data_IF_074695951878
#
_entry.id   IF_074695951878
#
_cell.length_a   1.000
_cell.length_b   1.000
_cell.length_c   1.000
_cell.angle_alpha   90.00
_cell.angle_beta   90.00
_cell.angle_gamma   90.00
#
_symmetry.space_group_name_H-M   'P 1'
#
loop_
_entity.id
_entity.type
_entity.pdbx_description
1 polymer ?
#
# COMPACT_ATOMS: atom_id res chain seq x y z
N UNK A 1 -21.07 21.87 -22.58
CA UNK A 1 -20.78 20.85 -23.67
C UNK A 1 -20.43 19.51 -22.35
N UNK A 2 -21.29 18.43 -22.96
CA UNK A 2 -21.52 17.26 -22.02
C UNK A 2 -20.42 16.88 -22.62
N UNK A 3 -19.41 16.52 -21.95
CA UNK A 3 -18.49 15.81 -22.65
C UNK A 3 -18.57 14.02 -21.95
N UNK A 4 -19.32 13.54 -23.09
CA UNK A 4 -19.63 12.43 -23.10
C UNK A 4 -18.33 11.42 -23.28
N UNK A 5 -18.06 10.61 -21.77
CA UNK A 5 -16.67 9.86 -22.10
C UNK A 5 -17.08 8.56 -22.16
N UNK A 6 -16.50 8.13 -23.23
CA UNK A 6 -16.71 6.84 -23.28
C UNK A 6 -15.96 5.99 -22.62
N UNK A 7 -16.27 4.88 -21.85
CA UNK A 7 -15.40 3.81 -21.21
C UNK A 7 -15.87 2.76 -22.09
N UNK A 8 -14.30 2.26 -22.38
CA UNK A 8 -14.46 0.54 -23.08
C UNK A 8 -13.41 -0.12 -21.91
N UNK A 9 -14.31 -0.79 -21.55
CA UNK A 9 -13.58 -1.84 -21.49
C UNK A 9 -12.98 -3.10 -21.71
N UNK A 10 -11.95 -3.72 -21.41
CA UNK A 10 -11.53 -4.78 -22.31
C UNK A 10 -10.32 -5.81 -21.13
N UNK A 11 -10.83 -7.47 -21.48
CA UNK A 11 -10.39 -8.36 -21.07
C UNK A 11 -9.29 -9.29 -21.85
N UNK A 12 -8.27 -10.02 -21.37
CA UNK A 12 -7.06 -10.68 -21.57
C UNK A 12 -7.39 -11.93 -20.82
N UNK A 13 -6.73 -13.21 -21.34
CA UNK A 13 -6.73 -14.26 -20.86
C UNK A 13 -4.84 -14.85 -21.34
N UNK A 14 -4.91 -15.35 -19.52
CA UNK A 14 -3.07 -15.64 -19.66
C UNK A 14 -3.31 -17.03 -19.47
N UNK A 15 -2.88 -18.01 -19.98
CA UNK A 15 -2.46 -19.08 -20.28
C UNK A 15 -1.21 -19.53 -19.70
N UNK A 16 -1.22 -19.97 -18.55
CA UNK A 16 0.14 -20.58 -17.90
C UNK A 16 1.02 -18.97 -17.36
N UNK A 17 0.43 -17.77 -17.40
CA UNK A 17 1.08 -16.94 -16.94
C UNK A 17 2.65 -17.18 -16.06
N UNK A 18 3.53 -16.78 -15.96
CA UNK A 18 4.41 -16.40 -14.84
C UNK A 18 3.98 -15.58 -14.07
N UNK A 19 4.08 -15.97 -12.75
CA UNK A 19 3.42 -14.92 -11.53
C UNK A 19 4.72 -13.87 -10.95
N UNK A 20 4.38 -13.14 -10.62
CA UNK A 20 5.52 -12.27 -10.46
C UNK A 20 5.48 -12.36 -8.61
N UNK A 21 6.76 -12.79 -8.47
CA UNK A 21 7.35 -13.08 -6.79
C UNK A 21 8.33 -11.94 -6.40
N UNK A 22 8.85 -11.83 -5.63
CA UNK A 22 10.59 -11.34 -5.12
C UNK A 22 11.31 -11.64 -5.77
N UNK A 23 11.12 -13.31 -6.23
CA UNK A 23 12.62 -14.14 -6.35
C UNK A 23 12.14 -14.06 -8.25
N UNK A 24 11.53 -14.13 -8.18
CA UNK A 24 10.52 -13.89 -9.98
C UNK A 24 9.50 -12.50 -10.57
N UNK A 25 10.64 -11.90 -10.31
CA UNK A 25 10.12 -10.65 -10.84
C UNK A 25 9.41 -10.59 -12.33
N UNK A 26 8.33 -11.25 -12.36
CA UNK A 26 7.63 -11.49 -13.90
C UNK A 26 7.13 -10.24 -14.08
N UNK A 27 7.25 -9.37 -15.14
CA UNK A 27 6.84 -8.13 -15.64
C UNK A 27 6.05 -8.65 -17.36
N UNK A 28 5.02 -8.29 -17.56
CA UNK A 28 4.64 -8.20 -18.39
C UNK A 28 4.11 -6.58 -19.14
N UNK A 29 4.20 -6.25 -20.53
CA UNK A 29 4.10 -5.13 -21.08
C UNK A 29 2.21 -4.95 -21.75
N UNK A 30 1.71 -4.01 -21.30
CA UNK A 30 0.21 -3.75 -21.90
C UNK A 30 0.46 -2.75 -23.14
N UNK A 31 0.15 -2.89 -24.30
CA UNK A 31 0.10 -1.33 -25.15
C UNK A 31 -1.30 -1.70 -25.31
N UNK A 32 -1.71 -0.20 -25.36
CA UNK A 32 -3.07 0.07 -25.82
C UNK A 32 -2.84 1.04 -26.83
N UNK A 33 -3.89 1.37 -27.90
CA UNK A 33 -3.76 1.78 -29.25
C UNK A 33 -4.67 2.05 -29.57
N UNK A 34 -5.02 3.93 -30.04
CA UNK A 34 -6.09 4.70 -30.33
C UNK A 34 -6.11 4.55 -32.15
N UNK A 35 -7.02 3.58 -32.52
CA UNK A 35 -7.07 4.22 -34.26
C UNK A 35 -8.28 5.00 -34.54
N UNK A 36 -8.20 6.04 -35.60
CA UNK A 36 -8.65 6.47 -36.57
C UNK A 36 -8.41 5.87 -37.73
N UNK A 37 -9.37 5.41 -38.38
CA UNK A 37 -10.08 5.20 -39.89
C UNK A 37 -8.93 3.83 -40.05
N UNK A 38 -8.42 3.04 -39.59
CA UNK A 38 -7.33 2.09 -39.40
C UNK A 38 -6.07 2.42 -39.14
N UNK A 39 -5.47 3.74 -38.96
CA UNK A 39 -4.10 4.73 -38.66
C UNK A 39 -4.37 4.66 -37.08
N UNK A 40 -3.47 4.23 -36.35
CA UNK A 40 -2.79 4.39 -35.13
C UNK A 40 -2.52 6.17 -35.23
N UNK A 41 -3.30 6.63 -34.04
CA UNK A 41 -3.02 8.13 -33.52
C UNK A 41 -2.40 8.25 -32.40
N UNK A 42 -2.83 7.58 -31.48
CA UNK A 42 -1.78 7.05 -30.05
C UNK A 42 -1.72 6.26 -29.62
N UNK A 43 -0.51 5.97 -28.19
CA UNK A 43 -0.49 4.94 -28.04
C UNK A 43 -0.04 4.91 -26.64
N UNK A 44 0.01 4.05 -25.77
CA UNK A 44 -0.06 4.10 -24.52
C UNK A 44 0.89 2.60 -24.21
N UNK A 45 1.76 2.45 -23.32
CA UNK A 45 2.33 1.02 -22.94
C UNK A 45 2.81 1.42 -21.48
N UNK A 46 2.44 0.29 -20.57
CA UNK A 46 2.95 0.37 -19.29
C UNK A 46 3.36 -1.28 -18.90
N UNK A 47 3.83 -1.82 -17.77
CA UNK A 47 4.39 -2.48 -17.28
C UNK A 47 3.34 -3.14 -16.35
N UNK A 48 3.14 -4.48 -16.08
CA UNK A 48 2.70 -4.90 -14.59
C UNK A 48 2.98 -6.31 -14.56
N UNK A 49 2.62 -6.60 -13.16
CA UNK A 49 3.11 -8.41 -12.86
C UNK A 49 1.70 -8.73 -12.03
N UNK A 50 1.83 -10.21 -12.44
CA UNK A 50 0.75 -11.08 -12.18
C UNK A 50 0.74 -11.83 -10.76
N UNK A 51 0.30 -10.88 -9.75
CA UNK A 51 0.46 -11.79 -8.30
C UNK A 51 -0.88 -11.84 -7.12
N UNK A 52 -1.07 -12.34 -6.41
CA UNK A 52 -2.25 -12.54 -5.45
C UNK A 52 -1.43 -12.04 -3.94
N UNK A 53 -1.37 -11.21 -3.61
CA UNK A 53 -1.38 -10.62 -1.35
C UNK A 53 -2.88 -10.86 -0.96
N UNK A 54 -2.58 -11.78 0.18
CA UNK A 54 -4.07 -11.73 0.98
C UNK A 54 -3.39 -12.26 2.36
N UNK A 55 -3.98 -12.21 3.64
CA UNK A 55 -4.37 -12.53 4.65
C UNK A 55 -4.77 -14.14 4.69
N UNK A 56 -4.23 -15.00 5.15
CA UNK A 56 -5.28 -16.01 5.44
C UNK A 56 -6.27 -16.23 6.07
N UNK A 57 -7.40 -16.65 5.53
CA UNK A 57 -8.62 -16.89 6.37
C UNK A 57 -8.25 -17.58 7.04
N UNK A 58 -7.60 -18.59 7.37
CA UNK A 58 -7.36 -19.35 8.25
C UNK A 58 -6.38 -19.41 9.45
N UNK A 59 -5.36 -18.49 9.81
CA UNK A 59 -4.31 -18.51 9.95
C UNK A 59 -3.83 -16.77 10.28
N UNK A 60 -3.11 -16.28 11.02
CA UNK A 60 -2.54 -14.83 11.01
C UNK A 60 -1.06 -14.81 9.95
N UNK A 61 -1.39 -15.02 8.97
CA UNK A 61 -0.24 -15.11 8.04
C UNK A 61 -0.74 -14.02 6.75
N UNK A 62 0.65 -13.56 6.01
CA UNK A 62 0.14 -13.59 4.99
C UNK A 62 0.73 -14.46 3.36
N UNK A 63 -0.29 -14.32 2.46
CA UNK A 63 0.64 -15.43 1.54
C UNK A 63 0.60 -14.65 -0.13
N UNK A 64 2.07 -14.90 -0.64
CA UNK A 64 1.76 -14.66 -1.86
C UNK A 64 1.59 -15.48 -3.21
N UNK A 65 0.26 -15.44 -3.76
CA UNK A 65 0.44 -16.66 -4.94
C UNK A 65 0.37 -17.69 -4.11
N UNK A 66 0.03 -17.64 -2.78
CA UNK A 66 -1.00 -18.76 -2.13
C UNK A 66 0.26 -19.30 -1.38
N UNK A 67 1.62 -19.11 -1.06
CA UNK A 67 2.58 -19.75 -0.33
C UNK A 67 3.04 -18.36 0.79
N UNK A 68 2.98 -19.10 1.96
CA UNK A 68 3.32 -18.13 3.08
C UNK A 68 4.22 -17.07 3.26
N UNK A 69 4.31 -15.95 3.31
CA UNK A 69 5.76 -15.48 3.27
C UNK A 69 5.31 -14.09 4.37
N UNK A 70 6.71 -13.85 4.48
CA UNK A 70 7.32 -12.64 5.77
C UNK A 70 8.10 -11.84 5.10
N UNK A 71 8.06 -10.35 5.72
CA UNK A 71 9.19 -9.75 5.19
C UNK A 71 10.18 -9.04 6.06
N UNK A 72 11.55 -9.18 5.66
CA UNK A 72 12.36 -8.36 6.06
C UNK A 72 12.56 -7.11 5.59
N UNK A 73 12.75 -5.76 6.20
CA UNK A 73 12.35 -4.77 5.42
C UNK A 73 13.30 -3.67 6.08
N UNK A 74 13.06 -2.58 5.72
CA UNK A 74 13.87 -1.51 5.97
C UNK A 74 12.80 -0.13 5.27
N UNK A 75 12.49 0.93 5.91
CA UNK A 75 12.09 1.79 5.80
C UNK A 75 13.09 2.90 4.97
N UNK A 76 12.68 3.82 4.09
CA UNK A 76 13.56 4.79 3.35
C UNK A 76 12.62 6.29 3.50
N UNK A 77 13.72 7.35 3.44
CA UNK A 77 13.11 8.38 3.15
C UNK A 77 13.67 9.16 1.14
N UNK A 78 12.71 9.45 0.47
CA UNK A 78 12.75 10.40 -0.72
C UNK A 78 13.30 11.76 -0.40
N UNK A 79 14.86 11.77 -0.40
CA UNK A 79 15.80 12.31 -0.09
C UNK A 79 16.81 12.40 -0.35
N UNK A 80 17.38 13.77 -0.76
CA UNK A 80 19.21 13.45 -0.60
C UNK A 80 19.08 14.45 0.60
N UNK A 81 20.26 13.58 1.53
CA UNK A 81 20.73 14.10 2.53
C UNK A 81 21.88 15.29 2.16
N UNK A 82 22.03 16.51 2.26
CA UNK A 82 23.11 17.49 2.06
C UNK A 82 23.51 17.99 3.61
N UNK A 83 24.97 18.57 3.44
CA UNK A 83 25.27 18.77 4.60
C UNK A 83 24.49 20.01 5.38
N UNK A 84 24.40 20.32 6.55
CA UNK A 84 23.67 21.33 7.31
C UNK A 84 24.22 22.64 6.42
N UNK A 85 23.57 23.98 5.99
CA UNK A 85 24.05 25.31 6.03
C UNK A 85 23.72 25.97 7.31
N UNK A 86 25.27 26.94 7.73
CA UNK A 86 24.79 27.43 8.90
C UNK A 86 24.53 26.87 9.80
N UNK A 87 24.62 25.37 10.23
CA UNK A 87 24.09 24.84 11.47
C UNK A 87 22.37 24.79 11.09
N UNK A 88 21.71 24.79 9.92
CA UNK A 88 20.05 24.72 10.04
C UNK A 88 20.16 23.48 8.71
N UNK A 89 19.06 22.73 9.23
CA UNK A 89 18.23 21.91 8.39
C UNK A 89 18.18 22.73 6.94
N UNK A 90 17.98 22.04 5.51
CA UNK A 90 17.17 22.94 4.63
C UNK A 90 16.44 21.70 3.53
N UNK A 91 16.35 20.68 4.48
CA UNK A 91 15.66 19.46 3.72
C UNK A 91 16.52 19.04 2.41
N UNK A 92 16.33 17.78 2.06
CA UNK A 92 16.82 17.42 0.58
C UNK A 92 16.09 18.08 -0.62
N UNK A 93 16.57 17.60 -1.74
CA UNK A 93 15.97 17.79 -2.81
C UNK A 93 15.41 16.55 -3.33
N UNK A 94 14.12 15.78 -3.64
CA UNK A 94 13.67 14.69 -4.12
C UNK A 94 14.52 13.98 -4.69
N UNK A 95 15.34 12.37 -4.46
CA UNK A 95 16.07 11.45 -4.99
C UNK A 95 16.00 11.48 -6.99
N UNK A 96 16.99 11.71 -7.35
CA UNK A 96 16.80 11.55 -8.33
C UNK A 96 17.28 9.66 -9.29
N UNK A 97 16.67 9.70 -10.26
CA UNK A 97 16.86 8.04 -10.95
C UNK A 97 17.87 7.45 -10.37
N UNK A 98 19.42 7.41 -10.34
CA UNK A 98 20.21 6.88 -10.02
C UNK A 98 20.44 6.82 -8.58
N UNK A 99 19.78 7.92 -7.83
CA UNK A 99 20.06 7.63 -6.48
C UNK A 99 18.85 6.71 -6.04
N UNK A 100 17.75 6.89 -6.37
CA UNK A 100 16.55 5.68 -6.67
C UNK A 100 17.18 4.02 -6.78
N UNK A 101 18.32 4.08 -7.58
CA UNK A 101 18.73 2.69 -8.06
C UNK A 101 19.65 2.41 -6.66
N UNK A 102 20.39 3.47 -6.22
CA UNK A 102 21.30 3.05 -5.02
C UNK A 102 20.81 2.80 -4.09
N UNK A 103 19.21 3.39 -3.71
CA UNK A 103 18.54 2.63 -2.81
C UNK A 103 18.26 1.27 -2.73
N UNK A 104 18.14 0.79 -4.13
CA UNK A 104 17.72 -0.45 -4.39
C UNK A 104 18.97 -1.52 -4.06
N UNK A 105 19.95 -0.79 -4.62
CA UNK A 105 21.32 -1.50 -4.75
C UNK A 105 21.24 -2.10 -2.77
N UNK A 106 21.37 -1.04 -2.21
CA UNK A 106 21.71 -1.17 -0.50
C UNK A 106 20.65 -2.54 -0.09
N UNK A 107 19.36 -1.90 -0.35
CA UNK A 107 18.41 -2.60 0.13
C UNK A 107 18.90 -4.56 -0.52
N UNK A 108 19.11 -4.49 -1.18
CA UNK A 108 19.27 -5.79 -1.72
C UNK A 108 20.77 -6.74 -1.33
N UNK A 109 21.60 -5.34 -1.00
CA UNK A 109 23.01 -5.44 0.17
C UNK A 109 22.61 -6.16 1.27
N UNK A 110 21.37 -5.93 2.10
CA UNK A 110 21.23 -6.53 3.08
C UNK A 110 20.36 -7.03 3.33
N UNK A 111 19.88 -7.73 2.31
CA UNK A 111 18.38 -8.87 2.18
C UNK A 111 17.31 -7.97 2.90
N UNK A 112 17.04 -6.54 2.38
CA UNK A 112 15.53 -6.29 2.63
C UNK A 112 14.42 -6.90 1.16
N UNK A 113 13.56 -7.38 1.77
CA UNK A 113 12.68 -8.09 1.10
C UNK A 113 11.16 -6.84 0.47
N UNK A 114 10.94 -5.69 1.52
CA UNK A 114 10.05 -4.87 1.85
C UNK A 114 11.00 -3.41 1.79
N UNK A 115 10.56 -2.39 1.19
CA UNK A 115 10.44 -1.31 1.64
C UNK A 115 9.65 -0.65 1.81
N UNK A 116 9.22 0.06 3.25
CA UNK A 116 8.78 0.90 3.46
C UNK A 116 8.94 2.82 3.28
N UNK A 117 7.74 3.27 2.54
CA UNK A 117 8.39 4.75 2.17
C UNK A 117 7.32 5.48 2.70
N UNK A 118 8.11 6.34 4.19
CA UNK A 118 8.15 7.09 4.86
C UNK A 118 7.69 8.42 4.72
N UNK A 119 7.03 9.13 4.94
CA UNK A 119 5.46 9.08 5.29
C UNK A 119 5.00 9.59 4.00
N UNK A 120 5.34 9.51 2.39
CA UNK A 120 3.90 10.17 1.65
C UNK A 120 4.39 8.86 0.48
N UNK A 121 3.24 9.21 -0.65
CA UNK A 121 3.70 8.31 -1.99
C UNK A 121 4.84 7.81 -2.57
N UNK A 122 4.97 6.89 -2.40
CA UNK A 122 6.27 6.54 -2.80
C UNK A 122 7.12 7.18 -4.07
N UNK A 123 8.36 7.10 -5.21
CA UNK A 123 8.79 8.19 -6.03
C UNK A 123 8.65 6.49 -6.89
N UNK A 124 7.37 7.30 -8.23
CA UNK A 124 7.36 6.44 -9.21
C UNK A 124 8.15 5.72 -9.81
N UNK A 125 9.82 6.28 -9.60
CA UNK A 125 11.36 5.43 -10.51
C UNK A 125 11.38 4.41 -9.31
N UNK A 126 11.30 4.59 -8.47
CA UNK A 126 11.79 3.69 -7.06
C UNK A 126 10.69 2.37 -7.38
N UNK A 127 9.47 2.85 -7.55
CA UNK A 127 8.15 1.39 -7.60
C UNK A 127 8.61 0.73 -8.89
N UNK A 128 9.11 1.55 -10.00
CA UNK A 128 9.72 0.86 -11.50
C UNK A 128 10.38 0.12 -10.82
N UNK A 129 11.63 0.00 -10.20
CA UNK A 129 12.58 -0.63 -9.91
C UNK A 129 12.45 -1.74 -8.85
N UNK A 130 11.64 -1.67 -8.04
CA UNK A 130 11.27 -2.36 -7.07
C UNK A 130 10.53 -3.73 -8.11
N UNK A 131 9.80 -3.33 -9.15
CA UNK A 131 8.89 -4.14 -9.74
C UNK A 131 9.54 -4.91 -10.27
N UNK A 132 10.87 -4.81 -11.09
CA UNK A 132 11.50 -5.36 -12.27
C UNK A 132 13.09 -5.90 -11.06
N UNK A 133 13.33 -5.32 -10.16
CA UNK A 133 14.12 -5.81 -8.80
C UNK A 133 13.58 -6.88 -7.92
N UNK A 134 12.46 -6.68 -7.74
CA UNK A 134 11.85 -8.04 -7.09
C UNK A 134 11.83 -7.64 -5.03
N UNK A 135 11.22 -6.22 -5.14
CA UNK A 135 11.25 -6.03 -3.79
C UNK A 135 9.49 -5.74 -3.92
N UNK A 136 9.26 -6.10 -2.33
CA UNK A 136 7.79 -5.37 -2.04
C UNK A 136 7.95 -3.89 -1.46
N UNK A 137 7.00 -3.14 -1.62
CA UNK A 137 6.41 -2.04 -1.11
C UNK A 137 5.17 -2.09 -0.13
N UNK A 138 5.73 -1.05 0.66
CA UNK A 138 4.35 -0.35 1.50
C UNK A 138 4.47 0.56 1.28
N UNK A 139 3.94 0.96 0.13
CA UNK A 139 3.20 2.48 0.27
C UNK A 139 2.09 3.38 1.02
N UNK A 140 2.14 4.64 1.73
CA UNK A 140 1.63 5.17 2.47
C UNK A 140 1.05 6.61 2.27
N UNK A 141 0.22 7.21 2.85
CA UNK A 141 -0.23 8.93 2.59
C UNK A 141 0.32 9.37 4.22
N UNK A 142 0.28 10.47 3.93
CA UNK A 142 1.11 11.46 5.46
C UNK A 142 -0.01 11.73 6.19
N UNK A 143 -0.32 10.60 6.96
CA UNK A 143 -1.48 10.76 7.72
C UNK A 143 -0.35 10.46 9.20
N UNK A 144 0.79 11.48 9.37
CA UNK A 144 1.81 10.87 10.53
C UNK A 144 1.89 11.92 12.00
N UNK A 145 1.68 11.37 13.18
CA UNK A 145 1.71 11.82 14.08
C UNK A 145 0.54 13.06 14.48
N UNK A 146 -0.89 12.85 13.81
CA UNK A 146 -1.81 13.14 13.73
C UNK A 146 -2.94 13.20 15.15
N UNK A 147 -3.35 14.03 15.22
CA UNK A 147 -4.41 13.85 16.26
C UNK A 147 -5.68 13.82 16.41
N UNK A 148 -6.75 13.49 17.47
CA UNK A 148 -7.99 13.62 17.14
C UNK A 148 -8.60 15.00 15.96
N UNK A 149 -8.02 15.89 16.64
CA UNK A 149 -8.29 17.63 15.66
C UNK A 149 -8.07 17.58 14.78
N UNK A 150 -6.76 17.01 14.44
CA UNK A 150 -6.08 17.25 12.53
C UNK A 150 -7.11 16.33 11.89
N UNK A 151 -6.87 14.65 12.30
CA UNK A 151 -7.70 13.77 11.67
C UNK A 151 -9.58 14.41 11.02
N UNK A 152 -10.36 14.60 12.23
CA UNK A 152 -11.37 15.11 11.78
C UNK A 152 -11.61 16.38 11.02
N UNK A 153 -10.51 17.48 11.11
CA UNK A 153 -10.15 18.44 10.10
C UNK A 153 -9.79 18.59 8.94
N UNK A 154 -8.68 16.79 8.39
CA UNK A 154 -8.40 16.86 6.86
C UNK A 154 -9.28 15.45 6.38
N UNK A 155 -10.12 15.25 7.09
CA UNK A 155 -10.93 14.01 6.82
C UNK A 155 -12.22 15.02 6.03
N UNK A 156 -12.87 15.91 7.16
CA UNK A 156 -13.74 16.67 6.80
C UNK A 156 -13.33 17.29 5.20
N UNK A 157 -12.15 17.92 4.97
CA UNK A 157 -11.57 18.70 3.96
C UNK A 157 -11.71 17.32 2.42
N UNK A 158 -11.25 16.01 2.68
CA UNK A 158 -11.26 15.34 1.97
C UNK A 158 -9.78 15.04 1.33
N UNK A 159 -8.49 15.80 2.16
CA UNK A 159 -7.81 16.04 1.53
C UNK A 159 -6.82 13.99 1.78
N UNK A 160 -6.87 13.21 2.70
CA UNK A 160 -6.36 12.23 2.59
C UNK A 160 -7.07 10.90 1.51
N UNK A 161 -8.39 11.42 1.39
CA UNK A 161 -9.31 10.53 0.07
C UNK A 161 -8.70 10.85 -1.73
N UNK A 162 -8.30 12.21 -1.49
CA UNK A 162 -7.56 12.83 -2.52
C UNK A 162 -6.64 12.24 -3.09
N UNK A 163 -5.58 12.15 -1.98
CA UNK A 163 -4.14 11.41 -2.00
C UNK A 163 -3.67 10.40 -2.39
N UNK A 164 -4.86 9.37 -1.50
CA UNK A 164 -4.62 8.02 -1.30
C UNK A 164 -5.27 7.18 -3.18
N UNK A 165 -6.19 8.35 -3.57
CA UNK A 165 -7.38 8.04 -4.90
C UNK A 165 -5.85 8.74 -5.62
N UNK A 166 -5.32 9.25 -5.78
CA UNK A 166 -3.88 9.91 -6.29
C UNK A 166 -2.75 8.50 -6.53
N UNK A 167 -2.28 8.22 -5.40
CA UNK A 167 -1.59 7.07 -4.74
C UNK A 167 -1.90 5.87 -5.65
N UNK A 168 -3.08 5.52 -5.37
CA UNK A 168 -3.78 4.11 -6.00
C UNK A 168 -4.12 4.45 -7.25
N UNK A 169 -4.41 5.35 -8.14
CA UNK A 169 -4.90 5.54 -9.37
C UNK A 169 -3.39 5.44 -10.22
N UNK A 170 -1.97 6.36 -9.75
CA UNK A 170 -0.88 6.68 -9.80
C UNK A 170 -0.32 5.17 -10.40
N UNK A 171 -0.67 4.59 -9.17
CA UNK A 171 0.42 2.83 -9.19
C UNK A 171 -0.12 1.83 -9.24
N UNK A 172 -1.33 1.91 -9.67
CA UNK A 172 -2.49 0.72 -10.10
C UNK A 172 -1.58 -0.42 -10.40
N UNK A 173 -0.68 -0.41 -11.41
CA UNK A 173 -0.48 -1.25 -12.30
C UNK A 173 1.03 -2.04 -11.81
N UNK A 174 1.65 -1.27 -10.93
CA UNK A 174 2.71 -1.84 -9.62
C UNK A 174 2.84 -2.84 -9.15
N UNK A 175 2.95 -4.41 -9.42
CA UNK A 175 2.84 -5.24 -8.86
C UNK A 175 3.60 -5.02 -7.60
N UNK A 176 4.79 -4.13 -7.58
CA UNK A 176 5.55 -4.46 -6.12
C UNK A 176 5.09 -3.97 -4.89
N UNK A 177 3.94 -3.00 -5.22
CA UNK A 177 3.34 -2.56 -4.03
C UNK A 177 1.91 -3.18 -3.56
N UNK A 178 2.16 -3.80 -2.51
CA UNK A 178 1.81 -5.04 -1.87
C UNK A 178 1.01 -4.38 -0.65
N UNK A 179 1.10 -3.10 -0.04
CA UNK A 179 0.25 -2.49 1.23
C UNK A 179 -0.09 -0.78 1.03
N UNK A 180 -0.95 -0.43 1.21
CA UNK A 180 -1.10 0.60 1.37
C UNK A 180 -1.78 1.02 2.60
N UNK A 181 -0.34 1.83 3.50
CA UNK A 181 -0.73 2.34 4.77
C UNK A 181 -1.26 4.02 4.69
N UNK A 182 -2.24 3.80 6.32
CA UNK A 182 -2.78 4.69 5.62
C UNK A 182 -2.71 6.10 6.99
N UNK A 183 -1.92 5.60 7.86
CA UNK A 183 -1.35 6.46 9.46
C UNK A 183 0.08 5.83 9.47
N UNK A 184 0.11 6.70 10.63
CA UNK A 184 1.60 6.61 11.19
C UNK A 184 1.69 7.49 12.46
N UNK A 185 1.92 6.47 13.39
CA UNK A 185 1.95 7.30 14.96
C UNK A 185 0.58 8.04 15.25
N UNK A 186 0.06 7.55 14.97
CA UNK A 186 -1.17 9.15 15.05
C UNK A 186 -2.13 8.56 16.55
N UNK A 187 -2.41 9.23 17.14
CA UNK A 187 -3.23 9.55 18.04
C UNK A 187 -4.51 9.45 18.31
N UNK A 188 -5.53 9.33 19.25
CA UNK A 188 -7.20 8.96 18.98
C UNK A 188 -7.84 7.50 18.78
N UNK A 189 -8.99 7.24 19.44
CA UNK A 189 -9.89 5.92 18.69
C UNK A 189 -10.77 6.34 17.99
N UNK A 190 -11.89 6.78 18.13
CA UNK A 190 -13.06 7.28 17.39
C UNK A 190 -12.66 7.25 15.76
N UNK A 191 -12.17 9.03 15.86
CA UNK A 191 -11.55 9.54 14.37
C UNK A 191 -10.76 8.84 13.71
N UNK A 192 -9.76 7.98 14.44
CA UNK A 192 -8.47 7.56 14.23
C UNK A 192 -9.51 6.23 13.10
N UNK A 193 -10.25 5.80 14.18
CA UNK A 193 -10.85 4.43 13.70
C UNK A 193 -12.18 4.40 12.33
N UNK A 194 -12.61 5.73 12.24
CA UNK A 194 -13.48 6.16 11.42
C UNK A 194 -13.05 6.71 9.61
N UNK A 195 -11.74 7.08 10.34
CA UNK A 195 -10.28 7.46 9.06
C UNK A 195 -10.09 6.18 8.29
N UNK A 196 -9.22 5.38 8.69
CA UNK A 196 -9.18 4.06 8.50
C UNK A 196 -10.11 3.17 7.52
N UNK A 197 -11.56 3.22 8.25
CA UNK A 197 -12.81 2.79 7.52
C UNK A 197 -13.06 3.49 6.38
N UNK A 198 -12.80 4.56 6.70
CA UNK A 198 -13.28 5.73 4.77
C UNK A 198 -12.36 4.99 4.56
N UNK A 199 -11.33 5.46 4.45
CA UNK A 199 -9.60 5.33 3.59
C UNK A 199 -9.82 3.56 3.33
N UNK A 200 -9.94 2.76 4.15
CA UNK A 200 -9.95 1.54 3.49
C UNK A 200 -10.95 0.94 2.37
N UNK A 201 -12.20 1.43 2.63
CA UNK A 201 -13.84 1.62 2.17
C UNK A 201 -13.39 2.11 0.82
N UNK A 202 -12.16 3.71 0.49
CA UNK A 202 -11.99 4.21 -0.52
C UNK A 202 -10.22 3.22 -1.54
N UNK A 203 -10.40 2.73 -0.27
CA UNK A 203 -8.91 1.91 -1.50
C UNK A 203 -9.76 0.33 -2.09
N UNK A 204 -10.70 -0.26 -1.64
CA UNK A 204 -11.20 -1.12 -2.13
C UNK A 204 -12.16 -1.19 -3.43
N UNK A 205 -12.42 0.68 -3.48
CA UNK A 205 -13.25 0.98 -4.52
C UNK A 205 -12.11 1.38 -5.33
N UNK A 206 -11.34 2.03 -5.08
CA UNK A 206 -10.42 2.25 -6.32
C UNK A 206 -9.63 0.83 -6.89
N UNK A 207 -8.83 0.38 -6.27
CA UNK A 207 -8.05 -0.54 -6.52
C UNK A 207 -8.35 -2.15 -5.58
N UNK A 208 -8.56 -2.00 -4.66
CA UNK A 208 -8.83 -3.50 -3.86
C UNK A 208 -7.94 -4.63 -4.02
N UNK A 209 -6.95 -4.48 -4.64
CA UNK A 209 -5.91 -5.60 -4.60
C UNK A 209 -4.80 -5.41 -3.79
N UNK A 210 -4.75 -4.78 -3.11
CA UNK A 210 -3.47 -4.64 -1.97
C UNK A 210 -4.35 -4.65 -0.51
N UNK A 211 -3.07 -4.80 0.36
CA UNK A 211 -3.55 -5.08 1.74
C UNK A 211 -3.62 -3.77 2.39
N UNK A 212 -4.60 -3.65 3.59
CA UNK A 212 -4.38 -2.22 3.87
C UNK A 212 -4.06 -2.40 5.26
N UNK A 213 -3.18 -1.07 5.57
CA UNK A 213 -3.01 -1.32 7.49
C UNK A 213 -2.53 0.10 7.63
N UNK A 214 -1.84 0.12 8.88
CA UNK A 214 -1.04 1.53 9.09
C UNK A 214 -0.11 1.51 10.58
N UNK A 215 0.58 2.00 10.97
CA UNK A 215 1.71 2.01 11.76
C UNK A 215 1.40 2.73 12.97
N UNK A 216 0.62 1.98 14.14
CA UNK A 216 -0.01 2.19 15.23
C UNK A 216 1.39 2.23 16.42
N UNK A 217 1.12 3.24 17.35
CA UNK A 217 2.38 2.91 18.52
C UNK A 217 2.66 1.52 19.00
N UNK A 218 3.83 0.85 19.30
CA UNK A 218 3.68 -0.33 19.64
C UNK A 218 4.02 -0.02 21.57
N UNK A 219 3.94 1.34 22.00
CA UNK A 219 3.99 1.24 23.22
C UNK A 219 1.88 1.06 23.85
N UNK A 220 1.21 0.81 22.66
CA UNK A 220 0.10 0.37 22.96
C UNK A 220 -0.07 -0.45 22.50
N UNK A 221 0.26 -2.04 22.50
CA UNK A 221 -0.05 -3.27 21.70
C UNK A 221 -1.52 -3.93 21.64
N UNK A 222 -2.61 -2.54 22.62
CA UNK A 222 -3.89 -3.25 22.58
C UNK A 222 -5.01 -2.15 21.72
N UNK A 223 -4.35 -1.20 21.34
CA UNK A 223 -4.82 -0.22 19.92
C UNK A 223 -5.76 -0.65 18.96
N UNK A 224 -7.27 -0.51 18.90
CA UNK A 224 -8.08 -1.08 18.40
C UNK A 224 -8.55 -0.51 16.84
N UNK A 225 -7.74 0.16 16.85
CA UNK A 225 -8.25 1.32 15.37
C UNK A 225 -7.81 0.47 14.13
N UNK A 226 -6.92 -0.61 14.26
CA UNK A 226 -6.49 -1.28 13.01
C UNK A 226 -7.83 -2.61 12.94
N UNK A 227 -8.71 -2.42 13.51
CA UNK A 227 -9.57 -3.19 13.14
C UNK A 227 -10.33 -3.23 11.77
N UNK A 228 -10.33 -2.28 11.13
CA UNK A 228 -11.28 -1.97 9.61
C UNK A 228 -10.14 -2.06 9.26
N UNK A 229 -8.52 -2.78 8.54
CA UNK A 229 -8.40 -2.87 8.13
C UNK A 229 -7.79 -5.00 7.79
N UNK A 230 -6.79 -4.79 6.77
CA UNK A 230 -6.30 -6.18 6.61
C UNK A 230 -5.06 -6.57 7.37
N UNK A 231 -4.24 -6.01 8.22
CA UNK A 231 -3.14 -6.08 8.24
C UNK A 231 -3.24 -5.37 9.81
N UNK A 232 -2.40 -5.79 11.04
CA UNK A 232 -2.15 -4.90 12.31
C UNK A 232 -0.58 -4.43 12.50
N UNK A 233 -0.51 -3.07 12.01
CA UNK A 233 0.80 -2.53 12.00
C UNK A 233 1.16 -1.79 13.27
N UNK A 234 2.36 -1.91 13.69
CA UNK A 234 3.15 -1.10 14.83
C UNK A 234 4.67 -0.92 14.59
N UNK A 235 5.17 0.17 15.35
CA UNK A 235 6.11 0.72 15.63
C UNK A 235 6.63 -0.11 16.79
N UNK A 236 8.03 -0.50 17.11
CA UNK A 236 8.38 -0.76 18.30
C UNK A 236 9.60 -0.31 18.82
N UNK A 237 9.87 0.42 19.58
CA UNK A 237 11.09 1.18 20.42
C UNK A 237 11.44 0.75 21.92
N UNK A 238 10.86 -0.35 21.93
CA UNK A 238 11.24 -0.67 23.80
C UNK A 238 12.72 -0.47 23.95
N UNK A 239 12.68 -0.42 25.00
CA UNK A 239 14.00 0.22 25.65
C UNK A 239 14.87 1.31 24.94
N UNK A 240 14.16 2.23 24.32
CA UNK A 240 14.77 3.55 23.53
C UNK A 240 13.06 4.15 23.56
N UNK A 241 12.49 4.32 22.70
CA UNK A 241 11.73 5.80 23.45
C UNK A 241 10.36 5.13 23.94
N UNK A 242 9.82 3.89 24.01
CA UNK A 242 8.82 3.25 25.20
C UNK A 242 9.28 3.15 26.33
N UNK A 243 10.48 3.18 26.53
CA UNK A 243 11.18 3.40 28.01
C UNK A 243 11.50 1.84 28.24
N UNK A 244 12.14 1.61 29.73
CA UNK A 244 12.29 0.24 30.48
C UNK A 244 14.27 0.41 29.88
N UNK A 245 14.90 -0.33 30.52
CA UNK A 245 16.54 -0.16 30.37
C UNK A 245 17.08 -1.35 29.57
N UNK A 246 16.26 -1.80 28.63
CA UNK A 246 16.52 -2.91 27.34
C UNK A 246 15.35 -3.13 27.04
N UNK A 247 15.37 -2.98 25.51
CA UNK A 247 14.67 -3.86 24.44
C UNK A 247 13.61 -5.16 24.93
N UNK A 248 14.28 -6.17 25.61
CA UNK A 248 13.40 -7.04 25.78
C UNK A 248 12.92 -7.32 27.65
N UNK A 249 12.62 -7.85 27.97
CA UNK A 249 10.64 -8.35 27.84
C UNK A 249 10.11 -7.66 27.37
N UNK A 250 9.90 -6.49 27.06
CA UNK A 250 8.65 -5.40 26.47
C UNK A 250 8.87 -5.57 24.85
N UNK A 251 9.60 -5.61 24.16
CA UNK A 251 9.30 -6.47 22.63
C UNK A 251 8.51 -7.52 22.58
N UNK A 252 8.86 -8.97 23.34
CA UNK A 252 8.16 -10.47 23.64
C UNK A 252 7.19 -10.28 23.64
N UNK A 253 6.43 -9.05 25.18
CA UNK A 253 5.55 -9.13 25.62
C UNK A 253 4.23 -8.44 24.64
N UNK A 254 5.02 -6.96 23.71
CA UNK A 254 4.18 -6.42 22.87
C UNK A 254 3.63 -6.91 22.11
N UNK A 255 4.61 -7.85 21.45
CA UNK A 255 4.06 -9.11 20.21
C UNK A 255 2.87 -9.54 20.64
N UNK A 256 3.14 -10.44 21.56
CA UNK A 256 2.33 -11.27 22.17
C UNK A 256 0.49 -10.62 22.57
N UNK A 257 0.76 -9.63 23.24
CA UNK A 257 -0.53 -8.84 23.47
C UNK A 257 -1.27 -7.86 22.06
N UNK A 258 -0.19 -7.75 20.89
CA UNK A 258 -0.47 -7.25 19.79
C UNK A 258 -1.31 -8.64 19.00
N UNK A 259 -1.04 -9.64 19.26
CA UNK A 259 -1.19 -10.91 18.15
C UNK A 259 -2.39 -11.33 18.98
N UNK A 260 -2.63 -11.36 20.48
CA UNK A 260 -3.57 -11.32 21.17
C UNK A 260 -5.04 -10.03 20.92
N UNK A 261 -5.03 -9.34 20.41
CA UNK A 261 -5.99 -8.43 20.62
C UNK A 261 -6.45 -8.68 18.51
N UNK A 262 -5.32 -8.60 17.48
CA UNK A 262 -5.60 -9.22 16.55
C UNK A 262 -4.80 -10.66 16.16
N UNK A 263 -5.71 -11.53 16.68
CA UNK A 263 -5.34 -13.25 16.59
C UNK A 263 -6.15 -13.54 15.30
N UNK A 264 -6.92 -12.93 14.01
CA UNK A 264 -6.77 -13.11 12.87
C UNK A 264 -6.16 -12.50 11.57
N UNK A 265 -4.99 -11.28 12.59
CA UNK A 265 -4.45 -10.53 11.31
C UNK A 265 -2.73 -11.13 11.56
N UNK A 266 -2.05 -10.92 10.68
CA UNK A 266 -0.28 -10.89 10.68
C UNK A 266 -0.19 -9.27 11.08
N UNK A 267 0.91 -9.37 12.46
CA UNK A 267 1.30 -8.39 12.90
C UNK A 267 2.20 -8.02 12.17
N UNK A 268 2.51 -6.52 11.32
CA UNK A 268 3.37 -6.14 11.06
C UNK A 268 4.35 -5.07 11.93
N UNK A 269 5.64 -5.39 12.14
CA UNK A 269 6.19 -4.86 12.85
C UNK A 269 7.11 -3.23 11.28
N UNK A 270 6.56 -2.36 11.53
CA UNK A 270 7.16 -1.21 10.54
C UNK A 270 7.87 -0.21 10.90
N UNK A 271 8.27 -0.46 11.99
CA UNK A 271 9.53 0.19 12.56
C UNK A 271 9.94 -0.69 13.27
N UNK A 272 11.32 -0.89 13.63
CA UNK A 272 12.05 -0.85 15.24
C UNK A 272 12.93 -0.29 14.73
N UNK A 273 14.39 0.03 15.72
CA UNK A 273 15.84 0.18 15.23
C UNK A 273 16.11 1.03 16.68
N UNK A 274 17.22 1.68 16.98
CA UNK A 274 17.91 3.03 17.36
C UNK A 274 18.82 3.93 16.40
N UNK A 275 18.89 5.05 16.94
CA UNK A 275 19.82 6.13 16.32
C UNK A 275 21.06 5.80 16.75
N UNK A 276 21.85 6.15 16.20
CA UNK A 276 23.51 6.76 16.54
C UNK A 276 23.25 7.90 17.28
N UNK A 277 23.55 7.65 18.55
CA UNK A 277 24.13 9.69 19.31
C UNK A 277 24.86 10.33 18.78
N UNK A 278 25.10 11.47 19.05
CA UNK A 278 26.45 12.36 18.81
C UNK A 278 27.76 12.03 19.76
N UNK A 279 28.69 10.89 18.73
CA UNK A 279 29.71 10.95 19.54
C UNK A 279 29.44 9.28 20.29
N UNK A 280 28.23 9.01 19.53
CA UNK A 280 27.89 7.52 20.39
C UNK A 280 28.98 6.38 19.07
N UNK A 281 28.72 5.00 19.89
CA UNK A 281 28.92 4.14 19.12
C UNK A 281 28.07 3.55 18.13
N UNK A 282 28.52 2.86 16.93
CA UNK A 282 27.71 1.94 16.50
C UNK A 282 27.30 0.52 17.08
N UNK A 283 28.09 0.16 17.82
CA UNK A 283 27.64 -1.03 19.07
C UNK A 283 26.98 -0.57 19.31
N UNK A 284 25.86 0.73 19.72
CA UNK A 284 24.62 0.35 20.87
C UNK A 284 23.71 0.18 19.69
N UNK A 285 23.19 0.78 18.63
CA UNK A 285 22.91 0.32 17.47
C UNK A 285 22.37 -1.34 17.40
N UNK A 286 23.52 -1.75 16.83
CA UNK A 286 23.94 -3.33 16.83
C UNK A 286 22.97 -4.04 17.84
N UNK A 287 23.54 -3.79 19.17
CA UNK A 287 22.89 -4.14 20.12
C UNK A 287 21.41 -4.60 20.55
N UNK A 288 21.03 -3.15 20.13
CA UNK A 288 19.23 -2.89 19.84
C UNK A 288 18.91 -3.89 18.80
N UNK A 289 19.34 -4.15 17.61
CA UNK A 289 19.45 -5.12 16.50
C UNK A 289 18.92 -6.56 17.58
N UNK A 290 20.08 -6.67 17.85
CA UNK A 290 20.27 -8.26 18.31
C UNK A 290 19.53 -8.70 19.26
N UNK A 291 19.08 -7.42 20.38
CA UNK A 291 18.41 -7.85 21.01
C UNK A 291 16.86 -8.05 20.83
N UNK A 292 16.59 -7.22 19.93
CA UNK A 292 14.93 -7.18 19.67
C UNK A 292 14.92 -8.04 18.40
N UNK A 293 15.23 -7.99 17.37
CA UNK A 293 15.09 -8.86 15.73
C UNK A 293 15.04 -10.46 16.19
N UNK A 294 15.52 -10.92 17.29
CA UNK A 294 15.20 -12.27 17.13
C UNK A 294 13.82 -12.45 17.86
N UNK A 295 13.06 -11.61 18.87
CA UNK A 295 11.77 -11.82 18.84
C UNK A 295 10.89 -11.96 17.71
N UNK A 296 10.90 -11.09 16.69
CA UNK A 296 10.33 -11.15 15.55
C UNK A 296 10.58 -12.35 14.74
N UNK A 297 12.16 -12.77 14.47
CA UNK A 297 12.38 -13.12 13.55
C UNK A 297 11.89 -14.90 14.29
N UNK A 298 11.89 -15.23 15.34
CA UNK A 298 10.96 -16.57 16.06
C UNK A 298 9.60 -16.64 16.15
N UNK A 299 8.59 -15.48 15.77
CA UNK A 299 7.85 -15.35 15.27
C UNK A 299 6.87 -15.12 13.93
N UNK A 300 8.22 -15.30 13.08
CA UNK A 300 7.50 -15.08 11.31
C UNK A 300 6.36 -15.71 11.01
N UNK A 301 5.44 -15.07 10.45
CA UNK A 301 4.01 -15.76 10.04
C UNK A 301 4.33 -17.15 9.21
N UNK A 302 5.29 -17.24 8.22
CA UNK A 302 6.29 -18.26 7.81
C UNK A 302 6.39 -19.83 8.55
N UNK A 303 6.49 -19.48 9.91
CA UNK A 303 6.44 -20.80 10.98
C UNK A 303 4.96 -21.12 11.44
N UNK A 304 4.81 -22.26 11.48
CA UNK A 304 3.30 -23.04 12.02
C UNK A 304 2.41 -22.33 12.93
N UNK A 305 3.38 -21.53 14.27
CA UNK A 305 2.67 -20.76 15.32
C UNK A 305 3.25 -19.27 15.13
N UNK A 306 4.35 -18.74 14.08
CA UNK A 306 3.71 -17.60 13.83
C UNK A 306 2.93 -16.34 12.98
N UNK A 307 3.53 -15.33 13.80
CA UNK A 307 2.03 -14.07 13.13
C UNK A 307 2.83 -12.66 12.88
N UNK A 308 3.96 -12.69 12.63
CA UNK A 308 4.93 -11.56 12.58
C UNK A 308 4.99 -11.73 10.78
N UNK A 309 4.36 -10.56 10.11
CA UNK A 309 4.12 -10.74 8.83
C UNK A 309 5.41 -9.86 8.49
N UNK A 310 6.10 -8.93 8.85
CA UNK A 310 7.48 -8.04 8.43
C UNK A 310 7.86 -7.87 10.01
N UNK A 311 9.62 -7.28 9.52
CA UNK A 311 10.16 -6.42 10.34
C UNK A 311 11.10 -5.46 9.95
N UNK A 312 10.80 -4.15 9.96
CA UNK A 312 10.95 -2.95 9.24
C UNK A 312 12.02 -2.44 9.98
N UNK A 313 13.50 -2.27 9.68
CA UNK A 313 14.08 -1.15 10.31
C UNK A 313 13.63 -0.26 10.26
N UNK A 314 13.95 0.82 11.05
CA UNK A 314 14.30 1.88 11.27
C UNK A 314 15.58 2.35 10.94
N UNK A 315 16.27 2.93 9.87
CA UNK A 315 15.89 3.20 8.63
C UNK A 315 16.91 2.53 7.38
N UNK A 316 16.73 2.65 5.95
CA UNK A 316 18.30 2.35 5.13
C UNK A 316 18.81 3.24 5.25
N UNK A 317 18.90 4.66 5.22
CA UNK A 317 19.85 5.38 5.26
C UNK A 317 19.33 6.52 6.53
N UNK A 318 20.45 7.15 6.99
CA UNK A 318 20.43 8.49 7.51
C UNK A 318 19.44 9.67 6.86
N UNK A 319 18.24 10.54 7.24
CA UNK A 319 17.71 11.70 6.96
C UNK A 319 17.43 12.53 7.97
N UNK A 320 16.96 13.51 7.24
CA UNK A 320 16.87 15.22 7.75
C UNK A 320 15.49 15.10 8.97
N UNK A 321 15.66 15.87 9.90
CA UNK A 321 14.63 15.75 11.03
C UNK A 321 14.80 17.47 11.23
N UNK A 322 13.39 17.98 11.47
CA UNK A 322 13.17 19.05 11.89
C UNK A 322 13.48 18.94 14.11
N UNK A 323 13.85 17.91 14.37
CA UNK A 323 13.94 17.92 15.92
C UNK A 323 14.62 18.93 16.59
N UNK A 324 14.79 19.87 17.58
CA UNK A 324 15.38 20.94 17.63
C UNK A 324 16.63 20.39 18.36
N UNK A 325 17.98 20.40 18.14
CA UNK A 325 19.04 19.88 18.31
C UNK A 325 19.25 18.83 17.43
N UNK A 326 18.66 18.22 16.88
CA UNK A 326 19.09 17.17 15.74
C UNK A 326 19.09 17.61 14.07
N UNK A 327 20.11 17.24 13.51
CA UNK A 327 19.84 17.45 12.58
C UNK A 327 19.91 16.84 11.54
N UNK A 328 20.20 15.46 11.74
CA UNK A 328 20.44 14.76 10.61
C UNK A 328 20.19 13.19 11.37
N UNK A 329 19.62 12.55 11.21
CA UNK A 329 18.79 11.02 12.69
C UNK A 329 19.46 9.95 11.47
N UNK A 330 20.40 9.78 12.79
CA UNK A 330 21.62 8.61 12.09
C UNK A 330 21.56 7.22 12.74
N UNK A 331 19.66 6.69 12.10
CA UNK A 331 19.46 5.56 12.01
C UNK A 331 19.50 4.37 10.91
N UNK A 332 20.62 4.69 9.69
CA UNK A 332 20.44 4.32 8.15
C UNK A 332 21.33 2.98 8.69
N UNK A 333 21.45 1.72 8.05
CA UNK A 333 22.11 0.83 7.98
C UNK A 333 23.45 1.38 7.07
N UNK A 334 23.31 2.25 6.60
CA UNK A 334 24.35 2.63 5.14
C UNK A 334 24.43 4.37 6.14
N UNK A 335 26.08 4.56 6.20
CA UNK A 335 26.52 5.82 6.34
C UNK A 335 26.26 6.71 5.72
N UNK A 336 26.27 8.25 5.01
CA UNK A 336 26.31 9.14 3.81
C UNK A 336 27.14 8.88 2.59
N UNK A 337 28.18 7.94 3.21
CA UNK A 337 29.20 7.74 2.15
C UNK A 337 29.22 6.61 1.24
N UNK A 338 27.87 6.17 1.93
CA UNK A 338 27.29 4.74 0.98
C UNK A 338 27.93 3.03 1.94
N UNK A 339 28.74 3.51 2.66
CA UNK A 339 29.29 2.73 3.57
C UNK A 339 28.64 1.95 4.88
N UNK A 340 28.61 0.46 4.59
CA UNK A 340 27.87 -0.60 5.58
C UNK A 340 28.08 -0.13 7.12
N UNK A 341 27.24 0.34 7.69
CA UNK A 341 27.32 -0.06 9.60
C UNK A 341 27.24 -1.42 9.70
N UNK A 342 27.53 -1.37 11.37
CA UNK A 342 27.89 -2.54 11.67
C UNK A 342 26.33 -3.04 12.05
N UNK A 343 25.41 -2.42 12.30
CA UNK A 343 24.17 -2.50 12.44
C UNK A 343 23.60 -3.43 10.99
N UNK A 344 23.76 -2.55 9.67
CA UNK A 344 23.67 -3.16 8.52
C UNK A 344 23.83 -4.81 8.34
N UNK A 345 24.98 -5.19 9.11
CA UNK A 345 26.26 -6.60 8.76
C UNK A 345 25.78 -7.88 9.55
N UNK A 346 24.70 -7.17 10.53
CA UNK A 346 23.97 -7.75 11.43
C UNK A 346 22.49 -8.29 10.50
N UNK A 347 22.15 -6.72 10.10
CA UNK A 347 21.12 -7.32 9.43
C UNK A 347 20.96 -7.77 7.69
N UNK A 348 21.88 -7.58 7.22
CA UNK A 348 22.42 -8.61 6.02
C UNK A 348 22.43 -9.90 6.73
N UNK A 349 23.08 -10.41 7.89
CA UNK A 349 23.12 -12.00 8.17
C UNK A 349 21.66 -12.32 8.42
N UNK A 350 21.27 -11.73 9.36
CA UNK A 350 19.74 -11.87 9.96
C UNK A 350 18.76 -12.12 9.03
N UNK A 351 18.57 -11.51 8.16
CA UNK A 351 17.31 -10.89 6.78
C UNK A 351 17.41 -12.45 5.94
N UNK A 352 19.14 -12.19 5.68
CA UNK A 352 19.82 -13.58 4.89
C UNK A 352 19.13 -14.77 5.08
N UNK A 353 18.68 -15.16 6.05
CA UNK A 353 18.25 -16.48 6.84
C UNK A 353 17.04 -16.42 6.71
N UNK A 354 16.33 -15.40 6.33
CA UNK A 354 14.77 -15.87 5.68
C UNK A 354 14.23 -15.63 4.53
N UNK A 355 14.87 -14.30 3.75
CA UNK A 355 14.77 -14.57 2.54
C UNK A 355 15.45 -15.84 2.20
N UNK A 356 15.17 -16.54 1.38
CA UNK A 356 15.49 -17.65 0.57
C UNK A 356 16.63 -17.17 -0.50
N UNK A 357 17.32 -17.01 -0.59
CA UNK A 357 19.21 -16.20 -1.71
C UNK A 357 18.55 -17.29 -3.13
N UNK A 358 17.26 -16.73 -4.32
CA UNK A 358 17.41 -17.56 -5.44
C UNK A 358 18.35 -16.83 -6.26
N UNK A 359 19.76 -16.99 -6.80
CA UNK A 359 20.24 -16.64 -7.41
C UNK A 359 20.07 -15.31 -8.11
N UNK A 360 20.06 -14.47 -8.62
CA UNK A 360 19.56 -13.36 -9.20
C UNK A 360 19.56 -14.01 -10.51
N UNK A 361 18.24 -13.95 -11.16
CA UNK A 361 18.03 -14.64 -12.49
C UNK A 361 18.52 -13.70 -13.46
N UNK A 362 19.72 -13.55 -14.31
CA UNK A 362 20.44 -12.98 -14.97
C UNK A 362 19.19 -12.18 -16.11
N UNK A 363 18.42 -12.68 -16.21
CA UNK A 363 17.18 -12.52 -17.23
C UNK A 363 16.10 -13.15 -16.62
N UNK A 364 14.71 -12.14 -16.30
CA UNK A 364 13.65 -12.58 -15.88
C UNK A 364 12.66 -12.29 -17.05
N UNK A 365 12.93 -13.24 -18.07
CA UNK A 365 12.00 -12.90 -19.35
C UNK A 365 10.78 -13.72 -18.63
N UNK A 366 9.16 -13.31 -18.91
CA UNK A 366 8.26 -14.19 -19.21
C UNK A 366 7.83 -14.29 -20.29
N UNK A 367 8.11 -16.04 -20.33
CA UNK A 367 7.56 -16.37 -21.69
C UNK A 367 6.22 -16.42 -21.93
N UNK A 368 4.93 -16.59 -21.20
CA UNK A 368 3.92 -16.35 -21.26
C UNK A 368 2.91 -15.31 -22.37
N UNK A 369 2.32 -15.60 -23.36
CA UNK A 369 1.73 -14.60 -24.44
C UNK A 369 -0.21 -14.42 -23.65
N UNK A 370 -0.44 -13.28 -23.40
CA UNK A 370 -2.36 -12.93 -23.53
C UNK A 370 -2.97 -13.02 -25.09
N UNK A 371 -4.21 -13.39 -25.26
CA UNK A 371 -4.38 -13.87 -26.07
C UNK A 371 -6.17 -12.55 -25.11
N UNK A 372 -6.17 -11.53 -26.17
CA UNK A 372 -6.87 -10.28 -26.10
C UNK A 372 -8.21 -11.07 -26.02
N UNK A 373 -9.37 -11.43 -25.61
CA UNK A 373 -10.67 -11.80 -25.33
C UNK A 373 -11.64 -10.80 -25.80
N UNK A 374 -12.49 -11.11 -27.02
CA UNK A 374 -13.66 -9.63 -27.42
C UNK A 374 -14.20 -9.96 -26.32
N UNK A 375 -14.30 -8.32 -25.38
CA UNK A 375 -15.69 -8.32 -24.55
C UNK A 375 -16.78 -8.65 -25.62
N UNK A 376 -17.76 -9.28 -24.67
CA UNK A 376 -18.60 -9.65 -25.15
C UNK A 376 -19.18 -7.76 -25.17
N UNK A 377 -19.74 -7.60 -26.69
CA UNK A 377 -20.46 -6.39 -26.93
C UNK A 377 -21.67 -6.54 -25.79
N UNK A 378 -22.39 -5.86 -24.85
CA UNK A 378 -23.50 -5.80 -23.71
C UNK A 378 -24.69 -6.12 -24.73
N UNK A 379 -24.83 -7.16 -24.41
CA UNK A 379 -26.24 -7.64 -25.38
C UNK A 379 -27.75 -7.13 -25.15
N UNK A 380 -27.52 -5.92 -26.12
CA UNK A 380 -28.73 -5.11 -26.00
C UNK A 380 -29.79 -5.76 -26.32
N UNK A 381 -30.12 -7.22 -26.77
CA UNK A 381 -31.22 -7.46 -26.51
C UNK A 381 -32.12 -7.28 -25.45
N UNK A 382 -31.85 -7.26 -24.16
CA UNK A 382 -32.84 -7.20 -23.07
C UNK A 382 -33.31 -5.63 -23.26
N UNK A 383 -32.40 -4.60 -23.48
CA UNK A 383 -32.98 -3.48 -23.78
C UNK A 383 -33.84 -3.12 -24.62
N UNK A 384 -33.50 -3.86 -26.14
CA UNK A 384 -34.49 -3.63 -27.23
C UNK A 384 -35.52 -4.59 -26.54
N UNK A 385 -35.87 -5.38 -26.04
CA UNK A 385 -37.04 -6.44 -25.82
C UNK A 385 -38.25 -5.60 -24.82
N UNK A 386 -37.36 -5.04 -24.29
CA UNK A 386 -38.06 -4.00 -22.81
C UNK A 386 -38.26 -3.18 -23.94
N UNK A 387 -37.81 -2.47 -24.42
CA UNK A 387 -37.99 -1.01 -25.62
C UNK A 387 -39.68 -1.53 -26.10
N UNK A 388 -39.10 -2.37 -26.96
CA UNK A 388 -40.55 -3.58 -27.94
C UNK A 388 -41.55 -4.14 -26.79
N UNK A 389 -41.38 -4.23 -25.96
CA UNK A 389 -42.79 -4.95 -25.25
C UNK A 389 -43.21 -4.08 -24.17
N UNK A 390 -42.66 -2.63 -23.66
CA UNK A 390 -42.79 -1.97 -22.16
C UNK A 390 -43.65 -0.60 -23.38
N UNK A 391 -42.79 0.21 -24.31
CA UNK A 391 -43.29 0.85 -24.68
C UNK A 391 -44.85 1.26 -25.77
N UNK A 392 -45.17 0.05 -25.84
CA UNK A 392 -46.43 -0.18 -26.45
C UNK A 392 -47.54 -0.22 -25.62
N UNK A 393 -47.05 -1.00 -24.64
CA UNK A 393 -48.12 -0.71 -23.54
C UNK A 393 -48.21 0.48 -22.75
N UNK A 394 -46.91 1.15 -22.45
CA UNK A 394 -47.12 2.86 -22.01
C UNK A 394 -48.17 3.51 -22.98
N UNK A 395 -47.88 3.51 -24.05
CA UNK A 395 -48.55 4.14 -24.74
C UNK A 395 -49.99 4.08 -25.50
N UNK A 396 -50.18 2.30 -25.33
CA UNK A 396 -51.27 2.64 -24.96
C UNK A 396 -52.34 3.04 -23.96
N UNK A 397 -51.50 2.80 -22.70
CA UNK A 397 -51.81 3.33 -21.37
C UNK A 397 -52.12 4.35 -21.29
N UNK A 398 -51.24 5.32 -21.75
CA UNK A 398 -51.61 6.60 -22.36
C UNK A 398 -52.46 7.21 -23.20
N UNK A 399 -52.88 6.30 -24.31
CA UNK A 399 -53.95 6.55 -24.63
C UNK A 399 -55.20 6.41 -24.56
N UNK A 400 -55.21 5.54 -23.30
CA UNK A 400 -56.51 4.87 -22.39
C UNK A 400 -56.75 5.48 -21.71
N UNK A 401 -55.99 6.05 -20.46
CA UNK A 401 -55.72 7.30 -19.75
C UNK A 401 -56.60 8.79 -20.22
N UNK A 402 -55.86 8.97 -21.67
CA UNK A 402 -56.45 10.24 -22.00
C UNK A 402 -57.78 10.34 -22.62
N UNK A 403 -58.13 8.96 -23.04
CA UNK A 403 -59.61 9.26 -23.34
C UNK A 403 -60.59 8.77 -22.17
N UNK A 404 -59.81 8.57 -21.00
CA UNK A 404 -60.99 8.63 -20.04
C UNK A 404 -61.20 10.40 -19.57
N UNK A 405 -59.95 10.53 -19.29
CA UNK A 405 -59.99 11.60 -19.22
C UNK A 405 -60.93 12.89 -19.73
N UNK A 406 -60.51 12.72 -21.20
CA UNK A 406 -62.07 13.48 -22.45
C UNK A 406 -62.72 13.04 -21.69
N UNK A 407 -63.56 11.70 -21.43
CA UNK A 407 -64.94 11.14 -20.94
C UNK A 407 -65.17 11.84 -19.97
N UNK A 408 -64.83 12.47 -18.87
CA UNK A 408 -64.63 13.35 -17.41
C UNK A 408 -65.44 14.47 -18.06
N UNK A 409 -64.18 15.35 -18.81
CA UNK A 409 -64.66 16.85 -19.13
C UNK A 409 -66.32 16.58 -20.19
N UNK A 410 -66.88 15.61 -20.60
CA UNK A 410 -68.33 15.65 -21.39
C UNK A 410 -69.14 15.30 -20.91
N UNK A 411 -69.34 15.44 -19.49
CA UNK A 411 -70.57 15.63 -18.33
C UNK A 411 -71.52 16.55 -18.71
N UNK A 412 -72.32 16.50 -19.12
CA UNK A 412 -73.75 17.70 -19.38
C UNK A 412 -73.73 18.46 -18.38
N UNK A 413 -73.31 19.95 -18.23
CA UNK A 413 -74.13 20.91 -17.09
C UNK A 413 -75.44 20.67 -16.90
N UNK A 414 -76.10 19.94 -15.62
CA UNK A 414 -77.64 19.90 -16.03
C UNK A 414 -78.13 21.37 -15.55
N UNK A 415 -78.62 21.85 -15.95
CA UNK A 415 -79.51 23.20 -15.86
C UNK A 415 -80.60 22.63 -14.58
N UNK A 416 -80.52 23.22 -13.47
CA UNK A 416 -81.81 23.59 -12.71
C UNK A 416 -82.56 24.51 -13.01
N UNK A 417 -83.72 24.60 -12.90
CA UNK A 417 -84.64 25.67 -13.22
C UNK A 417 -85.31 25.46 -11.96
N UNK A 418 -85.53 26.26 -11.22
CA UNK A 418 -86.52 27.21 -10.32
C UNK A 418 -85.44 27.76 -8.97
#
# INVERSE_FOLDING_TARGET
SAHNSFVRDGSFVFAGADKWTLNRPALYVLGVYVSVDGVVVDSFYDTFGLRRIQVDPTAPRLLLNGDPIAFTGAAIHNEQVTPPVNGAPRGGTPLSAPQQLGIVRQAQAVNVDLLRTNHVPANPFLLMLADRLGLAVWEEIPLNHFTPETFSLVMQRGLPQQMLAEMALRDFNRPSVMFHGFANESTGVDERTSAMTTLRDLDRRIDGTRLTGQAMYGSDPTDPTSAPLDVAGYTFYYGIFYGGPAPEPGTSNALALAHKTYPHKPVMVLEFGDWLPFGGSEDAQRQVFRKTYPAFASNLDIFPAGYVGSAVWWSLQDYWTDVPGIVVERFGLFRPDGGMRAVGVDAQTSFGRVTTPVAAQPRVVSGGQAVAVPVPEPSHFATHLAFVLVFPCVLVGLLVAGMLALRRFRRPRLRHAT
#
